data_IF_878635728543
#
_entry.id   IF_878635728543
#
_cell.length_a   1.000
_cell.length_b   1.000
_cell.length_c   1.000
_cell.angle_alpha   90.00
_cell.angle_beta   90.00
_cell.angle_gamma   90.00
#
_symmetry.space_group_name_H-M   'P 1'
#
loop_
_entity.id
_entity.type
_entity.pdbx_description
1 polymer ?
#
# COMPACT_ATOMS: atom_id res chain seq x y z
N UNK A 1 41.83 66.33 35.92
CA UNK A 1 40.65 66.66 35.41
C UNK A 1 40.65 66.80 34.06
N UNK A 2 39.76 66.38 33.17
CA UNK A 2 39.74 65.88 31.80
C UNK A 2 39.18 64.55 31.46
N UNK A 3 38.76 64.07 31.72
CA UNK A 3 37.89 63.09 30.66
C UNK A 3 38.04 63.45 28.97
N UNK A 4 38.12 62.32 28.31
CA UNK A 4 37.57 62.36 27.03
C UNK A 4 37.69 61.14 26.16
N UNK A 5 36.16 60.02 26.81
CA UNK A 5 36.08 59.25 26.13
C UNK A 5 35.33 59.48 24.60
N UNK A 6 35.23 58.83 23.32
CA UNK A 6 35.35 57.54 23.58
C UNK A 6 35.94 57.09 21.67
N UNK A 7 36.23 55.78 22.13
CA UNK A 7 36.78 54.90 20.91
C UNK A 7 35.37 54.58 19.54
N UNK A 8 35.66 55.77 18.51
CA UNK A 8 34.38 55.52 17.57
C UNK A 8 34.68 53.75 17.25
N UNK A 9 33.86 53.48 16.54
CA UNK A 9 33.41 51.75 15.83
C UNK A 9 34.36 51.66 14.71
N UNK A 10 34.86 50.85 14.83
CA UNK A 10 35.42 50.06 13.57
C UNK A 10 33.97 49.21 12.85
N UNK A 11 33.57 49.61 11.80
CA UNK A 11 32.72 48.95 11.23
C UNK A 11 33.06 48.46 9.97
N UNK A 12 33.59 47.00 10.93
CA UNK A 12 33.73 46.14 9.96
C UNK A 12 32.46 45.26 9.11
N UNK A 13 32.48 46.14 7.82
CA UNK A 13 31.66 45.46 7.05
C UNK A 13 32.24 44.12 6.00
N UNK A 14 32.55 43.09 6.76
CA UNK A 14 32.66 41.82 6.19
C UNK A 14 31.19 41.61 5.38
N UNK A 15 31.29 42.15 3.84
CA UNK A 15 30.48 41.48 2.81
C UNK A 15 30.31 39.80 2.66
N UNK A 16 29.54 39.14 3.39
CA UNK A 16 29.23 37.78 3.17
C UNK A 16 28.79 37.97 1.25
N UNK A 17 29.62 37.72 0.11
CA UNK A 17 29.49 37.29 -0.31
C UNK A 17 28.53 35.85 -0.67
N UNK A 18 27.46 35.57 -0.40
CA UNK A 18 26.97 34.48 -0.36
C UNK A 18 26.89 34.02 -2.45
N UNK A 19 28.19 33.66 -2.08
CA UNK A 19 27.97 32.69 -3.82
C UNK A 19 27.08 31.86 -4.31
N UNK A 20 25.33 32.47 -4.81
CA UNK A 20 24.38 31.48 -5.48
C UNK A 20 25.74 30.46 -5.53
N UNK A 21 25.30 29.27 -4.57
CA UNK A 21 25.63 28.21 -5.10
C UNK A 21 24.69 27.55 -6.94
N UNK A 22 25.59 27.45 -7.70
CA UNK A 22 25.12 27.06 -9.24
C UNK A 22 24.05 26.16 -9.12
N UNK A 23 23.09 26.28 -9.54
CA UNK A 23 22.75 25.18 -9.64
C UNK A 23 22.93 24.30 -10.45
N UNK A 24 23.38 23.04 -10.48
CA UNK A 24 24.27 22.40 -11.34
C UNK A 24 22.85 21.35 -12.11
N UNK A 25 22.35 22.24 -13.53
CA UNK A 25 21.29 22.13 -13.96
C UNK A 25 21.10 20.80 -14.93
N UNK A 26 22.36 20.35 -14.83
CA UNK A 26 22.56 18.85 -15.85
C UNK A 26 22.84 17.56 -14.92
N UNK A 27 22.22 16.76 -14.27
CA UNK A 27 21.96 15.63 -13.90
C UNK A 27 22.86 14.58 -14.44
N UNK A 28 23.68 14.07 -13.64
CA UNK A 28 24.89 12.87 -14.50
C UNK A 28 24.12 11.64 -14.00
N UNK A 29 24.05 10.76 -14.63
CA UNK A 29 23.08 9.56 -14.33
C UNK A 29 24.85 8.70 -13.25
N UNK A 30 24.10 8.19 -12.13
CA UNK A 30 25.23 7.38 -10.74
C UNK A 30 24.96 6.27 -11.42
N UNK A 31 26.35 5.53 -11.95
CA UNK A 31 26.79 4.05 -12.06
C UNK A 31 26.38 3.12 -11.01
N UNK A 32 26.27 2.22 -11.73
CA UNK A 32 25.91 0.81 -11.04
C UNK A 32 27.30 0.40 -10.30
N UNK A 33 27.14 -0.38 -9.20
CA UNK A 33 28.15 -0.88 -8.02
C UNK A 33 28.89 -2.32 -9.37
N UNK A 34 27.86 -2.95 -9.47
CA UNK A 34 28.27 -4.11 -10.72
C UNK A 34 28.63 -3.86 -12.09
N UNK A 35 28.21 -2.85 -12.93
CA UNK A 35 28.92 -2.70 -14.26
C UNK A 35 28.36 -1.01 -14.09
N UNK A 36 29.38 -0.38 -14.97
CA UNK A 36 29.72 1.15 -14.59
C UNK A 36 28.63 1.50 -15.93
N UNK A 37 28.20 0.54 -16.65
CA UNK A 37 27.89 0.66 -18.27
C UNK A 37 26.33 0.92 -18.02
N UNK A 38 25.90 0.44 -16.73
CA UNK A 38 24.26 0.65 -16.05
C UNK A 38 24.53 1.90 -15.12
N UNK A 39 23.80 2.66 -15.52
CA UNK A 39 23.19 4.25 -14.66
C UNK A 39 21.88 4.15 -13.91
N UNK A 40 21.56 5.24 -13.54
CA UNK A 40 20.16 5.20 -12.74
C UNK A 40 20.59 6.55 -12.52
N UNK A 41 19.33 7.69 -12.84
CA UNK A 41 18.97 8.68 -12.55
C UNK A 41 17.44 8.72 -11.69
N UNK A 42 17.27 10.01 -10.78
CA UNK A 42 16.03 10.49 -10.17
C UNK A 42 15.36 11.35 -11.07
N UNK A 43 13.93 10.61 -11.07
CA UNK A 43 12.99 11.76 -12.31
C UNK A 43 13.03 12.69 -11.68
N UNK A 44 12.89 14.04 -12.43
CA UNK A 44 12.86 15.32 -11.84
C UNK A 44 12.37 15.80 -13.00
N UNK A 45 11.03 16.73 -12.97
CA UNK A 45 10.27 17.54 -14.54
C UNK A 45 11.57 18.37 -14.68
N UNK A 46 12.02 18.94 -13.47
CA UNK A 46 13.02 20.37 -13.75
C UNK A 46 14.18 19.73 -14.29
N UNK A 47 14.76 19.04 -14.05
CA UNK A 47 16.04 18.24 -14.53
C UNK A 47 16.14 18.34 -15.96
N UNK A 48 17.71 18.25 -16.91
CA UNK A 48 17.81 17.99 -18.16
C UNK A 48 19.07 16.38 -17.66
N UNK A 49 18.84 15.35 -18.36
CA UNK A 49 19.93 14.11 -17.88
C UNK A 49 20.55 14.15 -18.93
N UNK A 50 21.86 13.95 -18.96
CA UNK A 50 23.13 13.50 -19.67
C UNK A 50 23.37 12.42 -19.92
N UNK A 51 22.80 11.93 -21.01
CA UNK A 51 23.29 10.51 -21.88
C UNK A 51 24.60 10.50 -22.69
N UNK A 52 25.39 9.72 -22.16
CA UNK A 52 26.74 9.64 -23.15
C UNK A 52 26.74 8.39 -24.14
N UNK A 53 26.46 8.76 -25.54
CA UNK A 53 26.54 7.75 -26.46
C UNK A 53 27.57 7.59 -27.26
N UNK A 54 27.68 6.43 -27.38
CA UNK A 54 28.99 6.29 -28.46
C UNK A 54 28.69 5.63 -29.69
N UNK A 55 29.37 5.75 -30.59
CA UNK A 55 28.85 5.14 -31.68
C UNK A 55 29.68 3.87 -32.04
N UNK A 56 28.31 3.25 -32.84
CA UNK A 56 28.43 1.81 -32.51
C UNK A 56 27.55 0.65 -31.25
N UNK A 57 27.35 1.91 -30.33
CA UNK A 57 26.57 0.95 -29.34
C UNK A 57 25.27 1.61 -28.79
N UNK A 58 24.04 0.55 -28.56
CA UNK A 58 22.59 0.83 -28.67
C UNK A 58 22.70 1.41 -27.00
N UNK A 59 21.67 2.33 -26.66
CA UNK A 59 21.53 2.48 -25.17
C UNK A 59 20.13 2.52 -25.31
N UNK A 60 19.67 1.81 -24.11
CA UNK A 60 18.72 1.67 -23.91
C UNK A 60 18.18 2.46 -22.49
N UNK A 61 17.07 3.24 -22.33
CA UNK A 61 16.47 3.84 -21.43
C UNK A 61 15.39 3.45 -20.87
N UNK A 62 15.48 2.80 -19.83
CA UNK A 62 14.13 2.22 -18.96
C UNK A 62 13.73 3.21 -17.96
N UNK A 63 11.91 3.59 -18.57
CA UNK A 63 11.26 4.19 -17.81
C UNK A 63 10.20 3.08 -16.42
N UNK A 64 9.45 4.09 -15.87
CA UNK A 64 8.40 3.40 -15.01
C UNK A 64 7.30 2.16 -15.74
N UNK A 65 7.43 1.04 -15.12
CA UNK A 65 6.62 0.15 -15.54
C UNK A 65 5.35 0.99 -15.58
N UNK A 66 4.64 0.52 -16.52
CA UNK A 66 2.98 1.08 -17.18
C UNK A 66 2.95 1.99 -17.45
N UNK A 67 4.18 2.74 -17.72
CA UNK A 67 4.11 4.13 -18.27
C UNK A 67 4.43 3.83 -20.22
N UNK A 68 3.42 4.63 -20.51
CA UNK A 68 3.66 4.36 -22.14
C UNK A 68 4.19 5.32 -23.46
N UNK A 69 5.29 5.24 -23.99
CA UNK A 69 5.59 6.00 -24.84
C UNK A 69 4.16 6.62 -26.05
N UNK A 70 4.76 7.86 -26.11
CA UNK A 70 3.68 8.81 -26.60
C UNK A 70 4.45 9.21 -28.17
N UNK A 71 6.02 10.35 -27.81
CA UNK A 71 6.72 11.25 -29.13
C UNK A 71 7.78 11.27 -28.65
N UNK A 72 8.86 11.27 -29.43
CA UNK A 72 10.23 12.08 -29.35
C UNK A 72 10.49 13.01 -30.42
N UNK A 73 11.45 13.61 -29.75
CA UNK A 73 12.24 14.91 -30.65
C UNK A 73 13.68 14.99 -30.29
N UNK A 74 14.35 14.76 -31.71
CA UNK A 74 15.93 14.88 -31.53
C UNK A 74 16.08 16.30 -31.73
N UNK A 75 17.06 16.75 -31.53
CA UNK A 75 17.61 18.45 -31.89
C UNK A 75 17.96 18.00 -33.63
N UNK A 76 18.89 17.02 -33.64
CA UNK A 76 19.10 16.35 -34.69
C UNK A 76 18.76 15.04 -35.18
N UNK A 77 17.42 14.99 -36.26
CA UNK A 77 16.73 13.88 -36.13
C UNK A 77 17.31 12.58 -36.95
N UNK A 78 18.40 13.32 -37.61
CA UNK A 78 19.16 12.45 -39.17
C UNK A 78 20.27 12.08 -38.03
N UNK A 79 21.11 12.10 -36.71
CA UNK A 79 22.07 11.77 -36.41
C UNK A 79 21.21 10.22 -35.26
N UNK A 80 20.42 10.03 -35.27
CA UNK A 80 20.29 9.12 -33.96
C UNK A 80 19.05 8.17 -35.11
N UNK A 81 19.19 6.72 -34.87
CA UNK A 81 18.00 5.74 -34.60
C UNK A 81 17.51 5.28 -33.53
N UNK A 82 16.43 5.55 -33.44
CA UNK A 82 15.59 5.37 -32.39
C UNK A 82 14.29 4.25 -32.56
N UNK A 83 14.29 3.29 -31.83
CA UNK A 83 13.16 2.56 -31.68
C UNK A 83 12.36 2.28 -30.18
N UNK A 84 11.39 1.90 -29.84
CA UNK A 84 11.02 1.47 -28.75
C UNK A 84 9.99 0.42 -28.43
N UNK A 85 9.47 -0.18 -27.20
CA UNK A 85 9.02 -1.01 -27.38
C UNK A 85 8.27 -0.66 -25.34
N UNK A 86 6.96 -0.38 -25.59
CA UNK A 86 5.99 -0.52 -24.13
C UNK A 86 7.38 0.69 -23.17
N UNK A 87 7.55 0.74 -22.23
CA UNK A 87 8.02 1.56 -21.34
C UNK A 87 10.04 1.62 -21.60
N UNK A 88 10.55 0.88 -23.02
CA UNK A 88 11.69 0.77 -23.19
C UNK A 88 12.07 1.52 -24.18
N UNK A 89 12.77 2.38 -24.05
CA UNK A 89 13.43 3.11 -25.48
C UNK A 89 15.14 2.66 -25.86
N UNK A 90 15.06 2.59 -26.82
CA UNK A 90 16.28 2.36 -27.83
C UNK A 90 16.84 3.44 -28.68
N UNK A 91 17.84 3.94 -28.44
CA UNK A 91 18.79 4.52 -29.38
C UNK A 91 20.22 4.35 -29.40
N UNK A 92 20.70 4.84 -30.78
CA UNK A 92 21.98 4.82 -31.39
C UNK A 92 22.34 6.08 -32.13
N UNK A 93 23.78 6.55 -31.86
CA UNK A 93 24.00 7.61 -33.13
C UNK A 93 24.22 6.52 -34.63
N UNK A 94 24.21 7.56 -35.65
CA UNK A 94 24.23 6.96 -36.47
C UNK A 94 25.06 7.87 -37.39
N UNK A 95 25.36 9.05 -37.07
CA UNK A 95 26.64 10.34 -37.67
C UNK A 95 27.39 10.30 -36.69
N UNK A 96 28.09 11.11 -37.50
CA UNK A 96 29.30 11.84 -36.78
C UNK A 96 28.93 13.10 -35.94
N UNK A 97 29.37 13.70 -34.99
CA UNK A 97 29.41 14.87 -34.19
C UNK A 97 28.29 15.29 -33.99
N UNK A 98 27.63 13.96 -33.54
CA UNK A 98 25.79 14.25 -32.76
C UNK A 98 25.72 14.63 -31.76
N UNK A 99 25.94 15.56 -31.45
CA UNK A 99 25.81 16.14 -30.09
C UNK A 99 24.15 16.63 -29.86
N UNK A 100 23.36 16.49 -29.40
CA UNK A 100 22.24 17.39 -29.65
C UNK A 100 21.25 16.95 -28.44
N UNK A 101 20.10 17.34 -28.72
CA UNK A 101 19.22 16.59 -27.51
C UNK A 101 17.69 15.96 -27.42
N UNK A 102 17.43 15.52 -27.00
CA UNK A 102 16.55 14.12 -27.17
C UNK A 102 15.40 14.92 -25.86
N UNK A 103 14.09 15.07 -26.04
CA UNK A 103 13.01 15.21 -25.66
C UNK A 103 11.81 13.54 -25.84
N UNK A 104 11.66 13.79 -24.60
CA UNK A 104 10.43 12.27 -25.18
C UNK A 104 9.48 12.62 -23.95
N UNK A 105 7.83 12.62 -24.65
CA UNK A 105 6.94 12.62 -23.95
C UNK A 105 6.43 11.15 -23.94
N UNK A 106 5.42 10.84 -22.87
CA UNK A 106 4.51 9.60 -22.45
C UNK A 106 2.97 9.94 -21.54
N UNK A 107 2.55 9.21 -21.73
CA UNK A 107 1.59 9.34 -20.70
C UNK A 107 1.30 9.86 -19.46
N UNK A 108 2.08 9.71 -18.89
CA UNK A 108 3.15 10.02 -17.41
C UNK A 108 3.59 11.49 -17.22
N UNK A 109 4.78 11.47 -18.04
CA UNK A 109 5.85 12.83 -17.43
C UNK A 109 6.60 12.95 -19.11
N UNK A 110 6.55 14.01 -18.90
CA UNK A 110 8.36 14.28 -19.93
C UNK A 110 9.42 14.49 -19.37
N UNK A 111 10.54 14.05 -20.29
CA UNK A 111 11.79 13.98 -20.30
C UNK A 111 12.48 14.76 -20.95
N UNK A 112 13.70 15.33 -20.57
CA UNK A 112 14.86 16.10 -21.48
C UNK A 112 15.96 15.44 -21.32
N UNK A 113 16.73 15.37 -22.11
CA UNK A 113 17.95 14.37 -21.98
C UNK A 113 19.00 15.35 -23.12
N UNK A 114 19.91 15.58 -23.00
CA UNK A 114 21.47 15.97 -23.39
C UNK A 114 22.24 14.84 -23.86
N UNK A 115 22.42 14.70 -25.17
CA UNK A 115 22.92 13.97 -25.25
C UNK A 115 24.58 13.92 -26.38
N UNK A 116 25.36 13.41 -25.35
CA UNK A 116 26.64 13.85 -25.53
C UNK A 116 27.61 12.26 -26.99
N UNK A 117 28.07 12.97 -27.47
CA UNK A 117 28.63 11.63 -28.57
C UNK A 117 30.19 11.46 -28.45
N UNK A 118 30.17 10.22 -28.78
CA UNK A 118 32.21 9.59 -29.06
C UNK A 118 31.99 8.78 -29.94
N UNK A 119 33.01 9.31 -30.49
CA UNK A 119 33.78 8.35 -31.58
C UNK A 119 34.83 7.29 -31.29
N UNK A 120 35.55 7.61 -29.96
CA UNK A 120 36.02 6.35 -29.09
C UNK A 120 35.02 5.09 -28.78
N UNK A 121 35.20 4.24 -29.57
CA UNK A 121 34.57 2.86 -28.86
C UNK A 121 34.72 2.38 -27.52
N UNK A 122 36.16 2.91 -26.95
CA UNK A 122 36.67 2.66 -25.54
C UNK A 122 35.91 3.92 -24.55
N UNK A 123 35.31 5.07 -24.95
CA UNK A 123 34.69 5.51 -23.94
C UNK A 123 33.75 4.97 -23.22
N UNK A 124 33.68 5.89 -22.13
CA UNK A 124 32.44 5.05 -21.27
C UNK A 124 31.36 5.36 -21.52
N UNK A 125 30.33 4.44 -21.77
CA UNK A 125 29.45 4.86 -23.35
C UNK A 125 28.36 4.01 -22.03
N UNK A 126 27.28 4.43 -22.49
CA UNK A 126 25.72 4.74 -21.47
C UNK A 126 25.04 3.23 -22.18
N UNK A 127 25.23 1.91 -21.81
CA UNK A 127 24.65 0.76 -22.11
C UNK A 127 22.86 0.79 -21.65
N UNK A 128 22.81 0.87 -20.73
CA UNK A 128 21.65 0.67 -19.75
C UNK A 128 21.40 2.54 -18.45
N UNK A 129 20.00 3.05 -19.19
CA UNK A 129 19.65 4.31 -18.09
C UNK A 129 18.45 3.38 -17.20
N UNK A 130 18.75 3.39 -16.15
CA UNK A 130 16.99 3.24 -15.21
C UNK A 130 16.50 4.32 -14.35
N UNK A 131 15.20 4.52 -15.03
CA UNK A 131 14.82 5.74 -14.18
C UNK A 131 14.07 5.30 -12.81
N UNK A 132 14.66 6.09 -11.98
CA UNK A 132 13.90 6.10 -10.47
C UNK A 132 12.81 7.29 -9.98
N UNK A 133 11.66 6.60 -9.51
CA UNK A 133 10.67 8.00 -9.10
C UNK A 133 10.49 7.76 -7.45
N UNK A 134 11.69 8.46 -7.16
CA UNK A 134 11.24 8.23 -5.38
C UNK A 134 9.96 8.91 -4.75
N UNK A 135 9.06 9.36 -4.87
CA UNK A 135 7.79 9.63 -5.15
C UNK A 135 6.88 9.01 -4.85
N UNK A 136 6.61 8.04 -5.94
CA UNK A 136 5.70 6.82 -6.59
C UNK A 136 6.48 5.49 -5.76
N UNK A 137 7.48 5.53 -5.49
CA UNK A 137 8.30 4.00 -4.38
C UNK A 137 7.85 4.49 -3.08
N UNK A 138 7.95 5.62 -2.74
CA UNK A 138 7.39 6.38 -0.85
C UNK A 138 5.77 5.85 -0.70
N UNK A 139 5.02 6.46 -2.01
CA UNK A 139 3.70 6.51 -1.97
C UNK A 139 3.33 4.84 -1.91
N UNK A 140 3.52 3.97 -2.77
CA UNK A 140 3.52 2.57 -2.64
C UNK A 140 3.65 1.76 -1.47
N UNK A 141 5.24 2.00 -0.54
CA UNK A 141 5.80 1.78 0.39
C UNK A 141 4.58 2.32 1.83
N UNK A 142 4.03 3.38 1.68
CA UNK A 142 3.19 4.35 2.81
C UNK A 142 1.72 3.35 2.57
N UNK A 143 1.54 3.21 1.10
CA UNK A 143 0.57 2.48 0.94
C UNK A 143 -0.03 0.50 1.51
N UNK A 144 1.30 0.22 1.34
CA UNK A 144 1.65 -1.40 1.99
C UNK A 144 1.55 -1.06 3.23
N UNK A 145 2.50 -0.21 4.04
CA UNK A 145 2.09 0.03 5.82
C UNK A 145 1.11 -0.16 5.97
N UNK A 146 0.12 0.83 5.37
CA UNK A 146 -0.98 1.01 5.29
C UNK A 146 -1.98 -0.58 5.41
N UNK A 147 -2.11 -1.21 4.67
CA UNK A 147 -2.58 -2.32 4.88
C UNK A 147 -2.03 -3.33 5.29
N UNK A 148 -0.86 -3.24 5.45
CA UNK A 148 -0.45 -4.63 6.60
C UNK A 148 -0.57 -3.91 8.18
N UNK A 149 -0.92 -2.79 8.19
CA UNK A 149 -1.28 -2.08 10.14
C UNK A 149 -2.81 -2.53 9.42
N UNK A 150 -3.31 -2.41 9.07
CA UNK A 150 -5.06 -3.10 8.35
C UNK A 150 -5.18 -4.22 8.74
N UNK A 151 -4.71 -5.14 7.93
CA UNK A 151 -4.29 -6.54 8.05
C UNK A 151 -3.87 -6.88 10.04
N UNK A 152 -3.23 -6.64 10.26
CA UNK A 152 -2.85 -6.80 11.58
C UNK A 152 -4.01 -6.44 12.92
N UNK A 153 -4.31 -5.20 12.54
CA UNK A 153 -5.60 -4.83 13.59
C UNK A 153 -7.12 -5.54 13.38
N UNK A 154 -7.19 -5.95 12.05
CA UNK A 154 -8.43 -7.37 11.91
C UNK A 154 -7.87 -8.59 12.33
N UNK A 155 -6.49 -8.89 12.41
CA UNK A 155 -6.28 -9.97 12.96
C UNK A 155 -6.25 -10.01 14.50
N UNK A 156 -5.70 -9.07 15.08
CA UNK A 156 -5.90 -8.63 16.61
C UNK A 156 -6.75 -8.58 17.23
N UNK A 157 -7.93 -8.38 16.65
CA UNK A 157 -9.61 -7.95 17.11
C UNK A 157 -9.61 -9.25 17.59
N UNK A 158 -9.42 -9.72 18.83
CA UNK A 158 -9.48 -10.80 19.40
C UNK A 158 -11.03 -9.73 20.54
N UNK A 159 -12.26 -9.79 20.89
CA UNK A 159 -12.97 -9.05 21.63
C UNK A 159 -12.71 -9.55 22.91
N UNK A 160 -13.57 -9.27 24.16
CA UNK A 160 -13.57 -10.06 25.21
C UNK A 160 -14.54 -11.23 24.59
N UNK A 161 -14.22 -12.14 25.68
CA UNK A 161 -14.31 -13.58 25.10
C UNK A 161 -15.23 -14.53 26.36
N UNK A 162 -16.05 -14.80 26.24
CA UNK A 162 -16.86 -15.46 27.34
C UNK A 162 -16.19 -16.74 27.26
N UNK A 163 -15.49 -17.35 28.34
CA UNK A 163 -14.94 -18.68 27.91
C UNK A 163 -15.71 -19.78 28.83
N UNK A 164 -16.67 -19.47 29.42
CA UNK A 164 -17.16 -20.15 31.37
C UNK A 164 -18.71 -20.65 31.43
N UNK A 165 -19.30 -19.76 30.05
CA UNK A 165 -20.84 -20.17 30.42
C UNK A 165 -21.68 -21.23 29.10
N UNK A 166 -20.83 -22.03 28.62
CA UNK A 166 -21.30 -23.20 27.95
C UNK A 166 -21.46 -24.48 28.43
N UNK A 167 -22.85 -24.86 28.23
CA UNK A 167 -23.28 -26.08 29.23
C UNK A 167 -23.77 -26.73 28.15
N UNK A 168 -23.58 -28.20 28.44
CA UNK A 168 -24.15 -29.16 27.43
C UNK A 168 -25.01 -30.40 27.74
N UNK A 169 -26.21 -30.87 27.22
CA UNK A 169 -27.13 -32.30 27.84
C UNK A 169 -27.28 -32.72 26.56
N UNK A 170 -27.56 -34.13 26.35
CA UNK A 170 -27.06 -34.70 24.92
C UNK A 170 -26.83 -35.47 24.89
N UNK A 171 -26.40 -36.13 23.48
CA UNK A 171 -24.87 -36.97 23.27
C UNK A 171 -24.24 -36.70 22.83
N UNK A 172 -22.87 -36.79 23.68
CA UNK A 172 -21.85 -36.53 23.79
C UNK A 172 -20.41 -37.07 22.89
N UNK A 173 -21.04 -37.39 21.70
CA UNK A 173 -19.97 -38.17 20.77
C UNK A 173 -19.78 -36.82 19.85
N UNK A 174 -20.91 -36.00 19.72
CA UNK A 174 -20.42 -34.93 19.09
C UNK A 174 -20.50 -33.73 20.03
N UNK A 175 -19.95 -33.67 20.89
CA UNK A 175 -19.77 -32.60 22.06
C UNK A 175 -18.30 -31.78 21.09
N UNK A 176 -18.43 -30.95 21.15
CA UNK A 176 -16.99 -29.47 21.09
C UNK A 176 -16.34 -30.23 22.52
N UNK A 177 -15.13 -29.85 22.30
CA UNK A 177 -14.32 -29.41 23.14
C UNK A 177 -13.82 -28.44 24.00
N UNK A 178 -13.95 -27.31 23.22
CA UNK A 178 -14.21 -26.35 23.88
C UNK A 178 -15.71 -25.06 23.18
N UNK A 179 -15.99 -24.16 23.72
CA UNK A 179 -17.18 -23.64 23.12
C UNK A 179 -17.22 -22.03 23.87
N UNK A 180 -17.12 -20.90 22.76
CA UNK A 180 -16.67 -19.31 23.52
C UNK A 180 -17.30 -18.75 22.42
N UNK A 181 -17.69 -17.19 22.85
CA UNK A 181 -18.52 -15.87 21.91
C UNK A 181 -17.35 -15.12 22.35
N UNK A 182 -17.66 -14.01 21.23
CA UNK A 182 -16.95 -12.40 21.58
C UNK A 182 -17.81 -11.53 21.54
N UNK A 183 -19.31 -12.13 21.77
CA UNK A 183 -20.30 -11.21 22.06
C UNK A 183 -20.86 -11.09 20.50
N UNK A 184 -20.34 -11.67 19.26
CA UNK A 184 -20.80 -11.41 17.91
C UNK A 184 -20.95 -13.07 17.08
N UNK A 185 -20.05 -13.45 17.66
CA UNK A 185 -19.88 -14.85 17.22
C UNK A 185 -20.12 -16.62 18.08
N UNK A 186 -20.36 -16.98 17.95
CA UNK A 186 -20.16 -18.34 18.61
C UNK A 186 -19.16 -19.19 18.24
N UNK A 187 -17.99 -19.70 18.63
CA UNK A 187 -17.04 -20.41 18.75
C UNK A 187 -17.08 -21.90 18.73
N UNK A 188 -17.17 -23.36 18.06
CA UNK A 188 -17.16 -24.44 18.16
C UNK A 188 -16.10 -24.87 17.75
N UNK A 189 -15.07 -25.37 19.28
CA UNK A 189 -13.65 -26.36 18.79
C UNK A 189 -14.41 -27.86 18.67
N UNK A 190 -14.32 -28.50 17.65
CA UNK A 190 -14.31 -30.27 17.86
C UNK A 190 -13.09 -30.90 18.64
N UNK A 191 -13.29 -32.44 18.84
CA UNK A 191 -11.96 -33.25 18.56
C UNK A 191 -11.54 -33.46 17.60
N UNK A 192 -10.27 -33.95 17.08
CA UNK A 192 -9.34 -34.31 15.88
C UNK A 192 -10.40 -35.30 15.21
N UNK A 193 -10.63 -35.48 14.07
CA UNK A 193 -10.89 -36.59 13.43
C UNK A 193 -12.47 -37.17 13.71
N UNK A 194 -13.37 -35.91 13.71
CA UNK A 194 -14.74 -35.98 14.29
C UNK A 194 -15.37 -35.46 13.13
N UNK A 195 -16.40 -36.29 13.01
CA UNK A 195 -17.45 -35.44 11.88
C UNK A 195 -18.32 -34.47 12.41
N UNK A 196 -17.91 -33.03 12.01
CA UNK A 196 -18.94 -32.14 11.53
C UNK A 196 -20.42 -31.80 11.98
N UNK A 197 -20.97 -32.05 12.83
CA UNK A 197 -22.20 -31.70 13.34
C UNK A 197 -22.55 -30.75 12.71
N UNK A 198 -24.43 -30.72 11.72
CA UNK A 198 -24.90 -29.51 11.50
C UNK A 198 -25.28 -28.80 12.91
N UNK A 199 -25.40 -27.24 12.92
CA UNK A 199 -25.31 -26.51 13.91
C UNK A 199 -26.93 -25.52 13.51
N UNK A 200 -27.75 -25.55 14.24
CA UNK A 200 -29.03 -25.00 14.47
C UNK A 200 -29.59 -24.22 15.84
N UNK A 201 -29.79 -22.51 15.54
CA UNK A 201 -29.76 -21.88 16.36
C UNK A 201 -31.81 -22.20 17.18
N UNK A 202 -31.44 -22.04 18.12
CA UNK A 202 -32.90 -22.41 18.33
C UNK A 202 -33.66 -20.73 19.21
N UNK A 203 -34.84 -20.76 18.25
CA UNK A 203 -35.34 -19.37 19.21
C UNK A 203 -36.10 -19.37 20.08
N UNK A 204 -36.54 -18.14 20.67
CA UNK A 204 -37.13 -18.11 21.92
C UNK A 204 -38.66 -19.15 22.33
N UNK A 205 -38.67 -19.13 20.58
CA UNK A 205 -39.90 -20.22 20.23
C UNK A 205 -40.06 -21.67 20.11
N UNK A 206 -38.40 -21.95 20.64
CA UNK A 206 -38.05 -23.05 20.47
C UNK A 206 -38.37 -23.82 19.19
N UNK A 207 -38.09 -23.35 17.99
CA UNK A 207 -38.05 -23.35 16.86
C UNK A 207 -36.31 -23.87 16.17
N UNK A 208 -35.80 -24.49 15.96
CA UNK A 208 -34.73 -24.96 14.79
C UNK A 208 -34.02 -23.81 13.81
N UNK A 209 -33.57 -22.96 13.66
CA UNK A 209 -33.21 -22.06 12.81
C UNK A 209 -31.83 -21.89 12.23
N UNK A 210 -31.34 -22.69 10.78
CA UNK A 210 -29.83 -22.35 10.17
C UNK A 210 -29.42 -21.39 10.35
N UNK A 211 -28.19 -21.35 10.95
CA UNK A 211 -27.13 -19.97 10.82
C UNK A 211 -26.26 -19.84 10.00
N UNK A 212 -25.27 -18.67 9.60
CA UNK A 212 -24.57 -19.05 8.77
C UNK A 212 -22.68 -19.83 9.39
N UNK A 213 -22.05 -20.11 9.38
CA UNK A 213 -21.18 -20.40 9.73
C UNK A 213 -19.72 -20.42 8.72
N UNK A 214 -18.60 -20.59 9.02
CA UNK A 214 -17.50 -20.86 8.39
C UNK A 214 -16.36 -21.78 9.18
N UNK A 215 -15.77 -22.50 8.40
CA UNK A 215 -14.64 -22.84 9.33
C UNK A 215 -13.35 -22.28 9.12
N UNK A 216 -12.69 -21.77 10.43
CA UNK A 216 -11.45 -20.95 11.09
C UNK A 216 -10.65 -22.15 10.63
N UNK A 217 -10.43 -23.28 11.05
CA UNK A 217 -9.61 -24.01 10.60
C UNK A 217 -10.63 -25.65 10.71
N UNK A 218 -9.86 -26.71 10.33
CA UNK A 218 -10.37 -28.29 10.52
C UNK A 218 -11.23 -28.65 11.03
N UNK A 219 -10.72 -27.84 12.51
CA UNK A 219 -12.09 -28.40 13.68
C UNK A 219 -12.59 -26.99 14.59
N UNK A 220 -12.57 -25.62 14.15
CA UNK A 220 -13.30 -24.79 14.58
C UNK A 220 -13.94 -24.22 14.20
N UNK A 221 -15.26 -24.36 14.03
CA UNK A 221 -16.15 -23.80 13.30
C UNK A 221 -16.77 -22.72 14.05
N UNK A 222 -17.07 -21.42 13.04
CA UNK A 222 -17.72 -19.95 13.66
C UNK A 222 -18.62 -19.80 13.09
N UNK A 223 -19.72 -19.68 14.04
CA UNK A 223 -21.34 -19.47 13.79
C UNK A 223 -21.18 -17.71 13.82
N UNK A 224 -22.20 -17.20 12.86
CA UNK A 224 -22.05 -15.91 12.79
C UNK A 224 -22.95 -15.07 13.57
N UNK A 225 -23.48 -15.28 14.69
CA UNK A 225 -24.62 -15.41 15.62
C UNK A 225 -24.03 -15.74 17.14
N UNK A 226 -24.29 -15.42 17.65
CA UNK A 226 -24.47 -15.55 19.60
C UNK A 226 -25.78 -16.04 19.99
N UNK A 227 -26.46 -16.97 20.58
CA UNK A 227 -27.62 -17.43 21.15
C UNK A 227 -27.46 -17.73 22.44
N UNK A 228 -28.63 -18.32 22.69
CA UNK A 228 -28.59 -18.82 24.15
C UNK A 228 -28.78 -20.02 24.11
N UNK A 229 -29.44 -20.57 23.00
CA UNK A 229 -29.16 -22.40 22.80
C UNK A 229 -29.19 -22.64 21.60
N UNK A 230 -28.39 -23.67 20.89
CA UNK A 230 -27.75 -24.27 19.83
C UNK A 230 -28.40 -25.56 19.85
N UNK A 231 -28.14 -26.25 19.07
CA UNK A 231 -28.68 -27.94 19.20
C UNK A 231 -27.65 -28.42 17.61
N UNK A 232 -26.88 -29.07 18.07
CA UNK A 232 -26.08 -30.01 17.18
C UNK A 232 -26.59 -31.31 16.84
N UNK A 233 -26.80 -31.48 15.41
CA UNK A 233 -27.38 -32.58 14.88
C UNK A 233 -26.34 -33.35 13.76
N UNK A 234 -25.96 -34.73 14.18
CA UNK A 234 -25.07 -35.91 13.01
C UNK A 234 -26.06 -36.65 12.85
N UNK A 235 -26.79 -37.29 11.82
CA UNK A 235 -27.47 -38.48 11.95
C UNK A 235 -28.62 -38.06 13.15
N UNK A 236 -29.22 -39.63 13.89
CA UNK A 236 -29.94 -39.68 14.63
C UNK A 236 -29.22 -38.89 16.08
N UNK A 237 -28.09 -38.58 16.15
CA UNK A 237 -27.54 -37.89 17.25
C UNK A 237 -27.56 -36.14 17.39
N UNK A 238 -28.37 -35.84 18.79
CA UNK A 238 -28.92 -34.57 19.10
C UNK A 238 -27.86 -34.31 20.39
N UNK A 239 -27.43 -32.93 20.58
CA UNK A 239 -26.73 -32.49 21.42
C UNK A 239 -27.00 -30.87 21.44
N UNK A 240 -27.89 -30.39 22.63
CA UNK A 240 -27.96 -29.01 22.83
C UNK A 240 -26.47 -28.47 23.22
N UNK A 241 -26.42 -27.22 23.30
CA UNK A 241 -25.30 -26.02 24.23
C UNK A 241 -26.54 -25.27 24.30
N UNK A 242 -25.78 -24.80 25.80
CA UNK A 242 -26.75 -24.00 26.44
C UNK A 242 -25.53 -22.74 26.86
N UNK A 243 -26.30 -20.95 26.55
CA UNK A 243 -25.27 -20.27 26.86
C UNK A 243 -25.60 -19.67 28.25
N UNK A 244 -25.55 -19.77 29.04
CA UNK A 244 -25.22 -19.41 30.62
C UNK A 244 -25.48 -17.75 30.69
N UNK A 245 -24.26 -17.06 30.13
CA UNK A 245 -24.57 -15.97 30.34
C UNK A 245 -24.67 -15.36 28.73
N UNK A 246 -25.56 -15.41 28.08
CA UNK A 246 -26.52 -15.02 26.80
C UNK A 246 -26.61 -13.39 27.09
N UNK A 247 -26.19 -12.42 26.50
CA UNK A 247 -26.33 -11.48 26.41
C UNK A 247 -25.28 -10.15 27.53
N UNK A 248 -24.48 -11.22 28.22
CA UNK A 248 -23.73 -10.67 29.51
C UNK A 248 -22.04 -9.99 28.59
N UNK A 249 -21.90 -10.94 27.37
CA UNK A 249 -20.81 -10.39 26.82
C UNK A 249 -20.79 -8.83 26.10
N UNK A 250 -20.42 -8.32 25.81
CA UNK A 250 -20.57 -6.40 25.49
C UNK A 250 -20.05 -6.56 23.91
N UNK A 251 -21.15 -6.12 23.29
CA UNK A 251 -20.94 -6.32 21.79
C UNK A 251 -19.82 -5.20 21.40
N UNK A 252 -18.78 -5.45 20.74
CA UNK A 252 -17.91 -4.83 20.35
C UNK A 252 -18.89 -3.62 19.18
N UNK A 253 -18.39 -2.25 19.11
CA UNK A 253 -18.08 -1.57 18.13
C UNK A 253 -18.99 -1.77 17.29
N UNK A 254 -19.87 -1.60 16.55
CA UNK A 254 -20.31 -1.38 15.19
C UNK A 254 -19.54 -0.76 13.98
N UNK A 255 -18.08 -0.75 13.50
CA UNK A 255 -17.22 -0.64 13.00
C UNK A 255 -17.69 -1.00 11.37
N UNK A 256 -18.81 -1.76 11.35
CA UNK A 256 -18.48 -2.89 9.78
C UNK A 256 -17.35 -4.08 9.38
N UNK A 257 -16.53 -4.09 11.01
CA UNK A 257 -15.33 -4.79 10.29
C UNK A 257 -15.47 -5.33 11.39
N UNK A 258 -14.68 -7.10 11.65
CA UNK A 258 -14.13 -7.53 13.18
C UNK A 258 -13.28 -6.98 14.22
N UNK A 259 -12.47 -5.82 13.30
CA UNK A 259 -12.02 -4.99 14.11
C UNK A 259 -12.50 -3.36 14.74
N UNK A 260 -11.96 -3.14 16.21
CA UNK A 260 -12.60 -2.03 16.50
C UNK A 260 -12.13 -0.82 16.26
N UNK A 261 -11.44 -0.59 15.50
CA UNK A 261 -10.28 0.14 14.97
C UNK A 261 -10.25 0.26 13.20
N UNK A 262 -10.59 -0.51 13.13
CA UNK A 262 -11.11 -0.72 11.55
C UNK A 262 -12.35 -0.14 11.03
N UNK A 263 -13.03 0.57 10.65
CA UNK A 263 -14.21 0.91 10.17
C UNK A 263 -14.72 0.36 8.40
N UNK A 264 -15.28 0.18 8.12
CA UNK A 264 -15.58 -0.08 6.54
C UNK A 264 -16.59 1.13 6.27
N UNK A 265 -15.86 1.73 4.82
CA UNK A 265 -16.30 2.66 4.03
C UNK A 265 -16.39 2.30 3.06
N UNK A 266 -18.03 2.38 2.51
CA UNK A 266 -18.32 2.00 0.97
C UNK A 266 -17.63 3.35 0.16
N UNK A 267 -16.97 2.99 -0.33
CA UNK A 267 -16.29 3.76 -1.68
C UNK A 267 -17.45 4.28 -3.01
N UNK A 268 -17.75 5.43 -2.67
CA UNK A 268 -18.73 6.05 -3.60
C UNK A 268 -20.38 6.42 -2.61
N UNK A 269 -20.68 5.84 -1.62
CA UNK A 269 -21.90 6.39 -0.94
C UNK A 269 -21.42 7.76 -0.60
N UNK A 270 -22.35 8.50 -0.95
CA UNK A 270 -22.48 10.20 -0.42
C UNK A 270 -22.85 10.21 1.28
N UNK A 271 -22.05 10.95 2.18
CA UNK A 271 -21.71 11.22 3.05
C UNK A 271 -23.29 11.55 3.90
N UNK A 272 -24.04 10.43 4.92
CA UNK A 272 -25.06 10.58 5.21
C UNK A 272 -25.04 12.52 5.96
N UNK A 273 -26.44 13.03 4.95
CA UNK A 273 -26.88 14.34 5.30
C UNK A 273 -26.93 14.23 6.58
N UNK A 274 -26.57 15.09 7.99
CA UNK A 274 -26.59 15.38 8.93
C UNK A 274 -27.95 15.59 9.24
N UNK A 275 -29.35 15.21 9.63
CA UNK A 275 -30.91 15.71 10.00
C UNK A 275 -30.47 16.61 11.04
N UNK A 276 -31.00 18.17 10.71
CA UNK A 276 -30.92 18.88 11.53
C UNK A 276 -32.16 18.94 12.35
N UNK A 277 -32.56 18.30 13.79
CA UNK A 277 -33.64 18.24 14.06
C UNK A 277 -34.21 19.55 14.75
N UNK A 278 -35.19 19.48 13.59
CA UNK A 278 -35.85 21.23 13.90
C UNK A 278 -36.67 21.04 15.03
N UNK A 279 -36.25 21.43 16.38
CA UNK A 279 -37.18 21.45 17.40
C UNK A 279 -38.59 22.45 17.36
N UNK A 280 -39.34 21.71 16.98
CA UNK A 280 -40.94 22.38 16.94
C UNK A 280 -41.19 23.10 18.55
N UNK A 281 -41.40 24.39 18.58
CA UNK A 281 -41.82 25.14 19.78
C UNK A 281 -43.00 25.41 19.20
N UNK A 282 -43.73 24.51 20.14
CA UNK A 282 -45.88 24.45 20.50
C UNK A 282 -45.84 26.21 20.85
N UNK A 283 -46.93 26.70 20.70
CA UNK A 283 -47.67 28.05 20.75
C UNK A 283 -47.56 28.03 22.40
#
# INVERSE_FOLDING_TARGET
>A
MFELFPRGRAVALLLCLALPASAWALETPRSSRLDHRVRYVNYDPANVIQLDAVIGVATHIMLEPGETYQYHVFGDSQAYAFTYKNHHLFFKPTAEDADTNLIVITDRREYSFRLSYSHDRNAPALYKLVMRYPEVEARMKAQAAQKAAIERSLQASAGTMNWQAYTRSGNASIAPVHAWDDGRHTWLQFPPETDMPTVYRVTPDGQEVITNYHMADERTMVLHRTSPRWHLRLGNQVLAIHNEAFGLTPVPAHTGTASPTVRRTVKGAAAPVPTLRVREITP
#
